data_IF_170755793708
#
_entry.id   IF_170755793708
#
_cell.length_a   1.000
_cell.length_b   1.000
_cell.length_c   1.000
_cell.angle_alpha   90.00
_cell.angle_beta   90.00
_cell.angle_gamma   90.00
#
_symmetry.space_group_name_H-M   'P 1'
#
loop_
_entity.id
_entity.type
_entity.pdbx_description
1 polymer ?
#
# COMPACT_ATOMS: atom_id res chain seq x y z
N UNK A 1 12.44 32.07 -1.02
CA UNK A 1 12.25 30.78 -1.35
C UNK A 1 10.67 30.42 -0.16
N UNK A 2 9.78 29.87 -0.79
CA UNK A 2 8.59 29.00 -0.12
C UNK A 2 9.30 28.52 0.89
N UNK A 3 8.78 28.19 1.84
CA UNK A 3 9.21 27.08 2.72
C UNK A 3 7.82 26.44 2.23
N UNK A 4 7.68 24.79 1.78
CA UNK A 4 7.35 23.65 1.52
C UNK A 4 6.22 23.62 3.07
N UNK A 5 5.03 23.98 2.99
CA UNK A 5 4.32 23.93 4.23
C UNK A 5 3.36 22.69 4.57
N UNK A 6 4.00 21.90 2.80
CA UNK A 6 2.69 20.98 2.81
C UNK A 6 3.26 19.70 2.17
N UNK A 7 2.63 18.67 1.80
CA UNK A 7 2.72 17.86 0.76
C UNK A 7 1.57 17.64 -0.61
N UNK A 8 1.93 17.86 -1.64
CA UNK A 8 1.70 17.99 -2.87
C UNK A 8 0.97 16.87 -2.96
N UNK A 9 -0.29 16.58 -3.74
CA UNK A 9 -0.86 15.60 -4.30
C UNK A 9 -1.53 15.92 -5.75
N UNK A 10 -1.26 15.32 -6.07
CA UNK A 10 -1.89 14.86 -7.91
C UNK A 10 -2.42 13.78 -7.97
N UNK A 11 -3.80 14.09 -8.09
CA UNK A 11 -4.88 13.15 -8.61
C UNK A 11 -5.23 13.30 -9.32
N UNK A 12 -5.65 11.63 -10.23
CA UNK A 12 -6.68 11.62 -11.26
C UNK A 12 -7.93 11.11 -10.50
N UNK A 13 -9.05 11.59 -11.11
CA UNK A 13 -10.47 10.91 -11.02
C UNK A 13 -11.22 10.93 -11.98
N UNK A 14 -12.37 10.10 -12.25
CA UNK A 14 -13.23 9.53 -13.27
C UNK A 14 -14.41 9.78 -12.46
N UNK A 15 -15.53 10.18 -13.75
CA UNK A 15 -16.69 10.06 -13.48
C UNK A 15 -16.89 8.71 -13.01
N UNK A 16 -17.33 8.03 -11.87
CA UNK A 16 -17.82 6.70 -11.40
C UNK A 16 -16.45 5.72 -10.57
N UNK A 17 -15.44 6.96 -10.15
CA UNK A 17 -14.57 6.55 -9.37
C UNK A 17 -15.41 6.65 -8.14
N UNK A 18 -15.06 5.38 -6.73
CA UNK A 18 -15.72 5.88 -5.70
C UNK A 18 -16.02 6.70 -4.78
N UNK A 19 -16.54 7.11 -4.46
CA UNK A 19 -16.58 8.46 -3.39
C UNK A 19 -15.63 7.88 -2.38
N UNK A 20 -15.22 7.05 -1.73
CA UNK A 20 -13.95 6.60 -0.64
C UNK A 20 -13.18 6.40 -0.99
N UNK A 21 -12.68 6.50 -2.33
CA UNK A 21 -11.05 6.50 -2.97
C UNK A 21 -10.63 7.72 -2.66
N UNK A 22 -11.17 9.21 -2.25
CA UNK A 22 -10.32 10.13 -2.19
C UNK A 22 -9.92 10.13 -0.43
N UNK A 23 -11.05 9.75 0.30
CA UNK A 23 -10.76 9.68 1.54
C UNK A 23 -9.56 8.57 1.90
N UNK A 24 -9.38 7.43 1.64
CA UNK A 24 -8.53 6.44 1.32
C UNK A 24 -7.23 6.87 1.07
N UNK A 25 -7.09 7.23 -0.26
CA UNK A 25 -5.49 8.10 -0.41
C UNK A 25 -5.45 9.37 0.65
N UNK A 26 -6.57 9.70 1.29
CA UNK A 26 -5.62 10.84 2.24
C UNK A 26 -5.47 10.37 3.31
N UNK A 27 -6.14 9.39 3.62
CA UNK A 27 -5.68 8.22 5.02
C UNK A 27 -4.17 7.63 4.79
N UNK A 28 -4.11 7.14 4.24
CA UNK A 28 -2.69 6.65 3.45
C UNK A 28 -1.57 7.64 3.46
N UNK A 29 -1.81 8.86 3.25
CA UNK A 29 -0.77 10.13 2.95
C UNK A 29 -0.74 10.30 4.49
N UNK A 30 -1.69 10.28 5.19
CA UNK A 30 -1.43 10.66 6.59
C UNK A 30 -0.97 9.77 7.50
N UNK A 31 -0.74 8.59 7.05
CA UNK A 31 -0.12 7.50 8.17
C UNK A 31 1.32 7.49 7.63
N UNK A 32 1.93 7.68 6.52
CA UNK A 32 2.78 7.51 5.50
C UNK A 32 3.64 9.38 6.36
N UNK A 33 2.84 10.40 6.53
CA UNK A 33 3.43 11.63 7.08
C UNK A 33 3.11 11.38 8.39
N UNK A 34 2.61 10.55 9.37
CA UNK A 34 2.98 10.55 10.73
C UNK A 34 4.06 9.32 11.21
N UNK A 35 4.20 8.06 10.36
CA UNK A 35 5.44 7.44 10.72
C UNK A 35 6.29 7.92 9.97
N UNK A 36 6.71 9.05 9.47
CA UNK A 36 7.90 9.86 8.84
C UNK A 36 8.35 9.26 7.18
N UNK A 37 7.41 8.74 6.82
CA UNK A 37 8.08 7.93 5.15
C UNK A 37 7.54 9.38 4.16
N UNK A 38 6.42 9.96 4.15
CA UNK A 38 6.50 11.18 3.51
C UNK A 38 6.29 13.25 4.70
N UNK A 39 6.57 13.97 3.95
CA UNK A 39 6.62 14.89 5.13
C UNK A 39 6.51 16.28 3.83
N UNK A 40 6.82 17.63 4.50
CA UNK A 40 6.95 18.80 4.20
C UNK A 40 7.76 18.95 2.80
N UNK A 41 7.18 19.24 1.25
CA UNK A 41 7.84 19.55 0.29
C UNK A 41 7.95 17.89 -0.73
N UNK A 42 7.09 16.78 0.17
CA UNK A 42 7.03 15.51 -0.72
C UNK A 42 6.15 16.00 -1.53
N UNK A 43 6.16 14.77 -2.82
CA UNK A 43 4.89 15.02 -3.79
C UNK A 43 3.82 13.50 -3.99
N UNK A 44 3.00 13.29 -4.12
CA UNK A 44 2.09 12.17 -4.41
C UNK A 44 1.44 12.55 -5.60
N UNK A 45 1.48 11.06 -6.25
CA UNK A 45 0.65 11.15 -7.31
C UNK A 45 -0.09 9.96 -7.08
N UNK A 46 -1.65 9.79 -7.61
CA UNK A 46 -2.26 8.69 -7.56
C UNK A 46 -3.28 8.79 -8.52
N UNK A 47 -3.83 7.65 -9.07
CA UNK A 47 -4.91 7.51 -9.38
C UNK A 47 -5.78 6.49 -8.96
N UNK A 48 -7.00 7.72 -8.44
CA UNK A 48 -8.12 7.50 -7.53
C UNK A 48 -8.81 6.00 -8.06
N UNK A 49 -8.85 5.64 -9.64
CA UNK A 49 -9.24 4.31 -9.97
C UNK A 49 -8.37 2.96 -9.31
N UNK A 50 -7.24 3.49 -9.30
CA UNK A 50 -6.69 2.60 -9.11
C UNK A 50 -6.26 2.50 -7.22
N UNK A 51 -6.59 1.27 -6.95
CA UNK A 51 -6.59 1.38 -5.17
C UNK A 51 -5.29 1.41 -4.65
N UNK A 52 -4.62 1.80 -3.43
CA UNK A 52 -3.61 1.45 -2.63
C UNK A 52 -2.33 1.75 -3.69
N UNK A 53 -2.51 2.26 -5.34
CA UNK A 53 -0.91 2.73 -5.63
C UNK A 53 -0.98 4.18 -5.95
N UNK A 54 0.24 4.19 -5.39
CA UNK A 54 0.74 5.82 -4.92
C UNK A 54 2.17 6.30 -5.59
N UNK A 55 3.06 7.09 -6.44
CA UNK A 55 3.86 7.43 -7.04
C UNK A 55 4.32 8.22 -5.72
N UNK A 56 5.51 8.10 -5.26
CA UNK A 56 5.89 9.21 -4.38
C UNK A 56 7.11 9.62 -4.63
N UNK A 57 7.33 11.31 -4.04
CA UNK A 57 8.91 11.49 -4.07
C UNK A 57 8.76 12.31 -2.53
N UNK A 58 9.66 10.92 -2.06
CA UNK A 58 10.15 11.73 -0.74
C UNK A 58 11.21 12.30 -0.64
N UNK A 59 12.34 10.83 0.12
CA UNK A 59 13.93 10.94 -0.22
C UNK A 59 14.21 10.45 -1.35
N UNK A 60 13.45 9.32 -2.36
CA UNK A 60 13.70 9.75 -3.56
C UNK A 60 12.23 9.10 -4.13
N UNK A 61 12.30 9.07 -5.29
CA UNK A 61 11.34 8.73 -6.90
C UNK A 61 11.30 7.12 -6.50
N UNK A 62 9.69 6.86 -6.09
CA UNK A 62 9.52 5.25 -5.76
C UNK A 62 7.52 4.68 -6.44
N UNK A 63 7.38 4.33 -6.43
CA UNK A 63 6.49 3.59 -6.73
C UNK A 63 5.67 2.94 -5.02
N UNK A 64 4.66 3.04 -4.43
CA UNK A 64 4.58 3.03 -3.30
C UNK A 64 2.99 2.36 -3.05
N UNK A 65 2.89 0.73 -2.46
CA UNK A 65 1.40 0.21 -2.26
C UNK A 65 1.42 -0.11 -0.72
N UNK A 66 0.56 0.68 -0.02
CA UNK A 66 0.13 0.13 1.05
C UNK A 66 -0.41 -1.01 1.33
N UNK A 67 -0.39 -2.23 2.56
CA UNK A 67 -0.50 -3.29 3.04
C UNK A 67 -0.76 -3.75 4.05
N UNK A 68 -2.10 -4.04 4.44
CA UNK A 68 -2.65 -4.30 5.70
C UNK A 68 -1.85 -5.94 6.10
N UNK A 69 -1.15 -6.11 7.18
CA UNK A 69 -0.77 -7.20 7.91
C UNK A 69 -1.21 -7.03 9.55
N UNK A 70 -1.39 -7.98 9.92
CA UNK A 70 -1.79 -8.65 11.42
C UNK A 70 -0.90 -7.90 12.36
N UNK A 71 0.21 -8.35 12.05
CA UNK A 71 1.58 -8.32 13.32
C UNK A 71 2.37 -8.14 12.56
N UNK A 72 3.67 -7.68 13.51
CA UNK A 72 5.02 -8.03 12.68
C UNK A 72 5.38 -9.00 12.42
N UNK A 73 6.47 -9.05 11.14
CA UNK A 73 6.48 -10.73 10.67
C UNK A 73 7.51 -10.44 9.99
N UNK A 74 8.15 -11.58 8.96
CA UNK A 74 8.85 -11.32 7.90
C UNK A 74 8.43 -10.91 6.67
N UNK A 75 9.61 -9.91 6.03
CA UNK A 75 9.12 -9.84 4.58
C UNK A 75 10.53 -10.50 3.69
N UNK A 76 10.62 -10.92 2.72
CA UNK A 76 11.37 -11.58 1.86
C UNK A 76 11.18 -10.45 0.43
N UNK A 77 12.48 -9.74 0.19
CA UNK A 77 12.77 -9.16 -1.07
C UNK A 77 13.47 -9.88 -1.86
N UNK A 78 13.37 -10.08 -3.35
CA UNK A 78 13.55 -10.84 -4.15
C UNK A 78 13.43 -9.49 -5.70
N UNK A 79 14.08 -9.78 -7.11
CA UNK A 79 14.46 -8.36 -7.48
C UNK A 79 13.13 -8.18 -8.14
N UNK A 80 11.65 -9.03 -8.17
CA UNK A 80 10.88 -8.96 -8.97
C UNK A 80 9.46 -8.68 -7.52
N UNK A 81 10.02 -8.78 -6.38
CA UNK A 81 8.85 -8.87 -5.50
C UNK A 81 9.08 -8.64 -3.66
N UNK A 82 8.13 -8.65 -3.54
CA UNK A 82 7.97 -7.96 -1.87
C UNK A 82 6.76 -8.82 -1.49
N UNK A 83 7.28 -9.62 -0.45
CA UNK A 83 6.03 -10.72 0.15
C UNK A 83 6.39 -10.82 1.76
N UNK A 84 5.80 -10.93 2.43
CA UNK A 84 5.44 -10.99 3.69
C UNK A 84 4.87 -12.12 4.13
N UNK A 85 5.01 -12.72 5.59
CA UNK A 85 4.62 -14.07 6.14
C UNK A 85 4.66 -13.44 7.82
N UNK A 86 4.07 -14.56 8.39
CA UNK A 86 3.97 -14.53 10.05
C UNK A 86 5.61 -14.91 10.32
N UNK A 87 6.45 -16.15 9.52
CA UNK A 87 7.62 -16.44 9.90
C UNK A 87 8.07 -16.40 8.49
N UNK A 88 9.63 -16.76 8.84
CA UNK A 88 10.67 -16.73 7.37
C UNK A 88 10.30 -17.46 6.43
N UNK A 89 9.65 -19.13 6.41
CA UNK A 89 9.27 -20.14 5.79
C UNK A 89 8.13 -19.54 5.07
N UNK A 90 7.07 -18.85 5.42
CA UNK A 90 5.44 -18.61 4.85
C UNK A 90 6.29 -17.75 4.11
N UNK A 91 7.07 -16.82 3.84
CA UNK A 91 7.61 -15.64 3.09
C UNK A 91 8.37 -16.27 1.92
N UNK A 92 8.17 -17.46 1.86
CA UNK A 92 8.49 -18.27 0.35
C UNK A 92 8.04 -19.27 -0.12
N UNK A 93 6.99 -19.85 0.84
CA UNK A 93 6.08 -21.64 0.35
C UNK A 93 4.63 -20.60 0.30
N UNK A 94 4.18 -20.16 1.13
CA UNK A 94 2.34 -19.54 1.11
C UNK A 94 2.76 -18.08 1.78
N UNK A 95 2.94 -17.07 0.94
CA UNK A 95 3.38 -15.38 1.75
C UNK A 95 1.53 -15.15 1.75
N UNK A 96 1.13 -15.22 2.89
CA UNK A 96 -0.24 -13.69 2.81
C UNK A 96 -0.37 -12.96 2.65
N UNK A 97 0.92 -11.96 2.09
CA UNK A 97 0.70 -10.87 1.34
C UNK A 97 1.94 -11.10 0.55
N UNK A 98 1.42 -10.82 -1.16
CA UNK A 98 3.09 -10.93 -1.89
C UNK A 98 2.48 -9.71 -3.36
N UNK A 99 3.31 -9.08 -3.45
CA UNK A 99 3.33 -8.03 -4.22
C UNK A 99 4.30 -8.41 -5.28
N UNK A 100 4.59 -8.57 -6.56
CA UNK A 100 4.99 -8.98 -7.52
C UNK A 100 4.75 -7.24 -8.69
N UNK A 101 6.44 -7.57 -9.17
CA UNK A 101 6.17 -5.76 -10.14
C UNK A 101 5.32 -6.03 -11.56
N UNK A 102 4.90 -7.19 -11.73
CA UNK A 102 3.45 -7.28 -12.74
C UNK A 102 2.32 -6.61 -12.02
N UNK A 103 2.29 -6.33 -10.82
CA UNK A 103 0.74 -6.15 -10.38
C UNK A 103 1.04 -5.03 -10.33
N UNK A 104 1.79 -4.12 -10.69
CA UNK A 104 1.74 -2.61 -10.90
C UNK A 104 0.71 -2.31 -11.74
N UNK A 105 0.23 -0.97 -12.00
CA UNK A 105 -0.76 -0.42 -13.22
C UNK A 105 -0.02 -0.71 -14.44
N UNK A 106 1.27 -0.27 -14.20
CA UNK A 106 2.21 0.45 -15.26
C UNK A 106 3.58 -0.34 -15.44
N UNK A 107 4.25 -0.78 -16.56
CA UNK A 107 5.36 -1.87 -17.00
C UNK A 107 6.61 -0.86 -16.24
N UNK A 108 7.50 -1.47 -15.45
CA UNK A 108 8.58 -1.35 -14.56
C UNK A 108 9.69 -1.10 -15.66
N UNK A 109 10.32 0.09 -15.70
CA UNK A 109 11.28 0.49 -15.70
C UNK A 109 12.73 0.78 -15.00
N UNK A 110 13.71 0.70 -16.06
CA UNK A 110 15.11 0.66 -15.55
C UNK A 110 14.84 1.82 -14.19
N UNK A 111 16.09 1.88 -13.32
CA UNK A 111 15.44 3.06 -11.83
C UNK A 111 14.38 2.84 -10.93
N UNK A 112 13.49 2.15 -11.82
CA UNK A 112 12.08 2.01 -10.87
C UNK A 112 12.02 1.72 -9.55
N UNK A 113 12.52 2.20 -8.73
CA UNK A 113 12.23 1.62 -7.14
C UNK A 113 10.58 1.43 -6.96
N UNK A 114 10.40 0.16 -6.26
CA UNK A 114 8.76 -0.24 -5.60
C UNK A 114 9.53 -0.39 -4.21
N UNK A 115 8.03 -0.04 -3.55
CA UNK A 115 8.40 0.44 -2.27
C UNK A 115 7.02 -0.48 -1.88
N UNK A 116 7.09 -1.65 -0.53
CA UNK A 116 5.57 -2.03 -0.06
C UNK A 116 5.72 -1.62 1.49
N UNK A 117 4.97 -1.12 1.72
CA UNK A 117 4.80 -0.27 3.20
C UNK A 117 3.50 -1.64 3.61
N UNK A 118 4.39 -2.10 4.33
CA UNK A 118 3.34 -3.15 5.42
C UNK A 118 2.58 -2.62 6.88
N UNK A 119 1.50 -1.83 6.76
CA UNK A 119 0.85 -1.53 7.91
C UNK A 119 0.22 -2.66 9.10
N UNK A 120 1.03 -1.70 10.42
CA UNK A 120 0.46 -3.16 11.71
C UNK A 120 0.38 -2.18 12.71
N UNK A 121 0.15 -2.56 13.82
CA UNK A 121 0.25 -2.29 15.46
C UNK A 121 1.01 -3.12 16.19
N UNK A 122 1.69 -3.94 15.65
CA UNK A 122 3.02 -4.48 16.60
C UNK A 122 3.84 -3.70 17.22
N UNK A 123 3.96 -3.51 18.27
CA UNK A 123 5.44 -2.66 18.42
C UNK A 123 6.42 -3.61 18.27
N UNK A 124 6.93 -4.90 17.99
CA UNK A 124 7.63 -5.36 17.57
C UNK A 124 8.27 -4.74 16.16
N UNK A 125 9.42 -5.18 15.62
CA UNK A 125 10.16 -4.90 14.13
C UNK A 125 10.00 -5.82 13.25
N UNK A 126 9.49 -5.64 12.00
CA UNK A 126 9.80 -6.40 11.35
C UNK A 126 11.30 -7.33 11.17
N UNK A 127 11.27 -8.57 10.59
CA UNK A 127 12.24 -9.09 9.96
C UNK A 127 12.97 -9.34 8.19
N UNK A 128 13.81 -8.93 7.74
CA UNK A 128 14.04 -9.07 6.18
C UNK A 128 14.16 -10.16 5.97
N UNK A 129 14.43 -10.68 5.02
CA UNK A 129 15.22 -11.59 3.67
C UNK A 129 15.45 -11.58 3.05
N UNK A 130 16.68 -11.47 2.40
CA UNK A 130 17.25 -11.53 0.59
C UNK A 130 18.23 -11.98 0.62
N UNK A 131 19.14 -12.62 -0.48
CA UNK A 131 20.19 -12.64 -0.86
C UNK A 131 20.86 -14.16 0.05
N UNK A 132 19.11 -15.31 0.71
CA UNK A 132 19.69 -16.53 1.57
C UNK A 132 20.00 -15.91 2.68
N UNK A 133 19.78 -14.67 2.99
CA UNK A 133 20.51 -14.27 4.61
C UNK A 133 19.06 -13.36 4.70
N UNK A 134 19.21 -13.56 6.24
CA UNK A 134 18.55 -12.89 7.58
C UNK A 134 19.11 -11.48 7.68
N UNK A 135 18.32 -10.30 7.67
CA UNK A 135 18.66 -9.06 7.90
C UNK A 135 17.74 -8.27 8.87
N UNK A 136 18.11 -7.50 9.91
CA UNK A 136 17.49 -6.81 10.47
C UNK A 136 17.17 -5.34 9.63
N UNK A 137 15.64 -4.84 9.83
CA UNK A 137 15.07 -4.04 9.28
C UNK A 137 15.84 -2.58 10.26
N UNK A 138 16.81 -1.83 9.12
CA UNK A 138 17.09 -0.42 10.03
C UNK A 138 16.20 0.77 9.73
N UNK A 139 15.92 1.47 10.21
CA UNK A 139 14.52 2.39 10.36
C UNK A 139 13.72 2.45 10.00
N UNK A 140 12.74 0.90 10.34
CA UNK A 140 11.56 0.17 10.19
C UNK A 140 11.64 -0.06 8.43
N UNK A 141 13.14 0.21 7.54
CA UNK A 141 13.29 0.07 6.35
C UNK A 141 14.36 -1.40 5.88
N UNK A 142 13.58 -2.02 4.94
CA UNK A 142 14.93 -2.91 4.15
C UNK A 142 14.73 -2.73 2.77
N UNK A 143 15.79 -2.93 2.20
CA UNK A 143 16.04 -2.37 0.57
C UNK A 143 17.00 -3.55 0.29
N UNK A 144 16.60 -3.50 -1.27
CA UNK A 144 17.47 -4.77 -1.87
C UNK A 144 16.83 -4.69 -3.66
N UNK A 145 17.80 -4.29 -4.35
CA UNK A 145 17.88 -3.82 -5.39
C UNK A 145 17.14 -2.85 -5.39
N UNK A 146 16.10 -2.98 -6.64
CA UNK A 146 15.07 -1.77 -6.59
C UNK A 146 13.58 -2.18 -5.50
N UNK A 147 13.57 -3.40 -4.69
CA UNK A 147 12.64 -3.81 -3.75
C UNK A 147 12.82 -2.32 -2.71
N UNK A 148 11.93 -2.31 -2.25
CA UNK A 148 11.61 -1.39 -0.34
C UNK A 148 10.60 -1.96 0.12
N UNK A 149 10.85 -2.54 1.32
CA UNK A 149 9.90 -2.81 2.31
C UNK A 149 10.06 -1.96 3.43
N UNK A 150 8.88 -1.21 3.55
CA UNK A 150 8.55 -0.48 5.11
C UNK A 150 7.90 -1.12 5.86
N UNK A 151 8.27 -1.34 6.88
CA UNK A 151 7.44 -1.46 8.56
C UNK A 151 6.72 -0.30 9.01
N UNK A 152 5.64 -0.27 8.19
CA UNK A 152 4.32 0.85 8.97
C UNK A 152 3.92 0.96 9.98
N UNK A 153 4.33 1.44 11.16
CA UNK A 153 3.80 1.03 12.72
C UNK A 153 2.67 2.51 12.75
N UNK A 154 1.20 1.64 13.18
CA UNK A 154 0.49 2.93 12.95
C UNK A 154 0.17 3.35 14.62
N UNK A 155 -0.16 4.47 14.63
CA UNK A 155 -0.12 5.13 16.06
C UNK A 155 1.50 5.85 16.45
N UNK A 156 2.27 5.42 15.87
CA UNK A 156 3.42 6.31 16.01
C UNK A 156 3.52 7.59 15.75
N UNK A 157 4.53 8.42 16.64
CA UNK A 157 4.17 9.74 16.62
C UNK A 157 6.39 9.57 15.52
N UNK A 158 6.33 10.40 14.47
CA UNK A 158 7.42 10.15 13.38
C UNK A 158 8.78 9.68 14.14
N UNK A 159 8.30 7.99 13.57
CA UNK A 159 9.64 7.09 13.71
C UNK A 159 11.23 7.40 12.83
N UNK A 160 10.79 7.71 12.10
CA UNK A 160 12.13 7.92 10.65
C UNK A 160 12.72 9.47 11.36
N UNK A 161 13.81 9.75 10.89
CA UNK A 161 14.71 11.19 10.94
C UNK A 161 14.84 11.90 9.54
N UNK A 162 15.24 12.92 9.72
CA UNK A 162 15.59 13.70 8.06
C UNK A 162 15.92 12.75 7.31
N UNK A 163 15.10 13.63 5.76
CA UNK A 163 14.96 12.98 4.39
C UNK A 163 16.50 13.31 3.92
N UNK A 164 17.25 12.52 3.19
CA UNK A 164 18.05 13.05 2.04
C UNK A 164 16.84 14.22 1.20
N UNK A 165 17.79 15.23 0.82
CA UNK A 165 17.23 15.86 -0.68
C UNK A 165 17.03 15.08 -1.68
N UNK A 166 15.72 15.04 -2.36
CA UNK A 166 15.86 14.18 -3.53
C UNK A 166 16.55 14.54 -4.47
N UNK A 167 17.31 14.11 -5.27
CA UNK A 167 18.14 14.35 -6.59
C UNK A 167 17.53 15.16 -7.66
N UNK A 168 18.24 15.53 -8.50
CA UNK A 168 17.43 16.23 -9.88
C UNK A 168 16.95 15.06 -10.22
N UNK A 169 17.42 14.03 -10.98
CA UNK A 169 17.23 12.77 -11.19
C UNK A 169 15.55 12.20 -10.57
N UNK A 170 15.53 12.10 -9.10
CA UNK A 170 14.29 11.88 -8.56
C UNK A 170 13.44 12.45 -8.73
N UNK A 171 13.27 13.76 -8.93
CA UNK A 171 12.17 14.94 -9.12
C UNK A 171 12.14 14.78 -10.61
N UNK A 172 12.89 14.45 -11.82
CA UNK A 172 12.37 14.59 -12.88
C UNK A 172 12.27 13.03 -13.03
N UNK A 173 12.00 12.14 -12.42
CA UNK A 173 11.96 10.46 -12.84
C UNK A 173 10.51 10.49 -11.81
N UNK A 174 9.87 10.75 -10.57
CA UNK A 174 8.53 11.42 -9.71
C UNK A 174 7.86 11.90 -11.09
N UNK A 175 8.24 12.84 -11.52
CA UNK A 175 7.63 13.89 -12.65
C UNK A 175 6.84 13.27 -13.76
N UNK A 176 7.72 12.10 -14.19
CA UNK A 176 7.42 11.33 -15.28
C UNK A 176 6.36 10.47 -15.08
N UNK A 177 6.59 9.52 -14.13
CA UNK A 177 6.59 7.80 -13.64
C UNK A 177 5.10 8.10 -12.34
N UNK A 178 4.97 9.87 -12.11
CA UNK A 178 3.73 9.78 -11.40
C UNK A 178 2.84 9.83 -12.62
N UNK A 179 3.07 11.10 -13.15
CA UNK A 179 2.07 11.06 -14.79
C UNK A 179 1.87 9.76 -15.39
N UNK A 180 2.56 9.16 -15.48
CA UNK A 180 2.24 7.86 -16.35
C UNK A 180 1.45 6.84 -15.63
N UNK A 181 1.54 6.93 -13.77
CA UNK A 181 0.60 6.24 -12.84
C UNK A 181 -0.84 6.67 -13.20
N UNK A 182 -1.07 8.13 -13.29
CA UNK A 182 -1.87 9.09 -13.10
C UNK A 182 -2.33 8.74 -14.29
N UNK A 183 -1.97 8.44 -15.36
CA UNK A 183 -2.76 8.12 -17.00
C UNK A 183 -3.05 6.58 -16.84
N UNK A 184 -2.75 5.75 -16.10
CA UNK A 184 -2.70 4.51 -16.51
C UNK A 184 -3.34 3.47 -16.65
N UNK A 185 -5.06 3.95 -16.66
CA UNK A 185 -6.31 3.90 -16.27
C UNK A 185 -6.97 4.61 -17.84
N UNK A 186 -6.35 5.00 -18.75
CA UNK A 186 -6.93 6.49 -19.69
C UNK A 186 -5.94 5.94 -20.96
N UNK A 187 -6.59 6.06 -21.74
CA UNK A 187 -6.06 6.05 -23.33
C UNK A 187 -4.90 7.25 -23.55
N UNK A 188 -4.22 7.27 -24.50
CA UNK A 188 -3.46 8.18 -25.09
C UNK A 188 -3.91 9.49 -24.99
N UNK A 189 -5.14 10.39 -25.70
CA UNK A 189 -5.59 11.74 -25.39
C UNK A 189 -5.66 12.18 -24.47
N UNK A 190 -5.85 11.58 -23.03
CA UNK A 190 -6.17 11.68 -21.58
C UNK A 190 -5.07 12.28 -21.20
N UNK A 191 -3.72 11.36 -21.03
CA UNK A 191 -2.68 11.53 -20.95
C UNK A 191 -2.11 12.47 -21.63
N UNK A 192 -2.43 13.10 -22.47
CA UNK A 192 -2.13 14.22 -23.33
C UNK A 192 -2.93 15.54 -22.34
N UNK A 193 -4.01 15.28 -21.67
CA UNK A 193 -4.67 16.24 -21.04
C UNK A 193 -3.87 16.18 -19.72
N UNK A 194 -3.57 15.28 -19.21
CA UNK A 194 -3.25 15.19 -17.82
C UNK A 194 -2.03 15.92 -18.03
N UNK A 195 -0.92 15.42 -18.41
CA UNK A 195 0.24 16.52 -18.32
C UNK A 195 0.04 17.76 -19.25
N UNK A 196 -0.60 18.16 -20.14
CA UNK A 196 -0.64 19.64 -20.23
C UNK A 196 -1.63 20.55 -19.37
N UNK A 197 -2.13 20.00 -18.53
CA UNK A 197 -3.09 20.24 -17.25
C UNK A 197 -2.91 19.92 -15.95
N UNK A 198 -1.53 19.66 -15.45
CA UNK A 198 -1.36 18.86 -14.43
C UNK A 198 -1.55 19.63 -13.00
N UNK A 199 -1.72 21.24 -13.18
CA UNK A 199 -2.13 22.02 -11.65
C UNK A 199 -3.66 21.95 -11.77
N UNK A 200 -4.71 21.33 -13.06
CA UNK A 200 -5.99 21.14 -12.41
C UNK A 200 -6.34 20.05 -11.55
N UNK A 201 -5.12 18.96 -11.63
CA UNK A 201 -4.74 17.94 -11.07
C UNK A 201 -4.32 18.17 -9.34
N UNK A 202 -4.20 18.95 -8.98
CA UNK A 202 -3.21 19.28 -8.13
C UNK A 202 -3.51 19.76 -7.13
N UNK A 203 -3.41 19.33 -5.44
CA UNK A 203 -3.82 19.91 -4.38
C UNK A 203 -2.72 19.70 -3.39
N UNK A 204 -2.89 20.76 -1.94
CA UNK A 204 -1.46 20.28 -1.22
C UNK A 204 -2.63 20.31 0.04
N UNK A 205 -1.54 19.61 0.98
CA UNK A 205 -2.51 18.89 2.45
C UNK A 205 -1.28 19.92 3.14
N UNK A 206 -2.00 20.65 3.81
CA UNK A 206 -0.75 21.50 5.10
C UNK A 206 -0.06 20.65 6.08
N UNK A 207 0.92 20.96 6.71
CA UNK A 207 1.22 20.07 7.87
C UNK A 207 0.05 20.15 9.09
N UNK A 208 -0.75 21.30 9.23
CA UNK A 208 -1.28 21.46 10.17
C UNK A 208 -2.21 21.34 10.27
N UNK A 209 -3.21 20.56 8.92
CA UNK A 209 -4.23 19.43 8.73
C UNK A 209 -4.34 18.37 8.80
N UNK A 210 -2.76 17.73 9.06
CA UNK A 210 -2.59 16.22 9.39
C UNK A 210 -2.77 16.20 10.97
N UNK A 211 -2.81 16.63 11.81
CA UNK A 211 -3.46 16.80 13.48
C UNK A 211 -4.73 16.80 13.40
N UNK A 212 -5.58 17.49 12.55
CA UNK A 212 -7.04 17.63 12.27
C UNK A 212 -7.51 16.09 11.64
N UNK A 213 -7.31 16.01 10.62
CA UNK A 213 -7.55 14.86 9.52
C UNK A 213 -7.24 13.45 10.85
N UNK A 214 -6.37 13.36 11.09
CA UNK A 214 -5.79 12.35 11.94
C UNK A 214 -7.05 12.41 13.39
N UNK A 215 -7.41 13.51 14.01
CA UNK A 215 -8.38 13.47 14.87
C UNK A 215 -10.25 13.01 14.58
N UNK A 216 -10.43 12.96 13.50
CA UNK A 216 -11.06 12.96 12.75
C UNK A 216 -11.44 11.22 12.25
N UNK A 217 -10.17 11.15 11.90
CA UNK A 217 -10.02 9.46 11.27
C UNK A 217 -10.30 8.66 12.80
N UNK A 218 -9.80 9.08 13.66
CA UNK A 218 -9.72 8.39 15.04
C UNK A 218 -11.64 8.51 15.56
N UNK A 219 -11.84 9.57 15.69
CA UNK A 219 -13.72 9.32 15.62
C UNK A 219 -14.40 8.34 15.18
N UNK A 220 -13.99 8.22 13.15
CA UNK A 220 -14.56 7.37 13.06
C UNK A 220 -14.14 6.17 13.37
N UNK A 221 -13.08 5.50 13.34
CA UNK A 221 -12.69 4.68 13.37
C UNK A 221 -13.83 3.97 15.22
N UNK A 222 -13.53 4.91 15.93
CA UNK A 222 -14.44 4.69 17.19
C UNK A 222 -15.71 4.16 17.27
N UNK A 223 -16.24 5.37 16.18
CA UNK A 223 -17.84 5.08 15.94
C UNK A 223 -18.39 3.48 14.89
N UNK A 224 -17.13 3.22 14.32
CA UNK A 224 -16.76 2.33 13.85
C UNK A 224 -17.21 1.11 14.09
N UNK A 225 -15.81 1.04 15.63
CA UNK A 225 -15.99 -0.13 16.19
C UNK A 225 -16.80 -0.45 17.17
N UNK A 226 -17.74 0.83 17.40
CA UNK A 226 -18.97 0.85 18.24
C UNK A 226 -20.27 0.01 17.43
N UNK A 227 -20.16 0.21 16.37
CA UNK A 227 -21.04 -0.29 15.27
C UNK A 227 -20.91 -1.73 15.25
N UNK A 228 -19.36 -1.97 14.51
CA UNK A 228 -19.00 -3.26 14.71
C UNK A 228 -18.86 -4.63 15.40
N UNK A 229 -18.80 -3.94 16.43
CA UNK A 229 -18.38 -4.78 17.86
C UNK A 229 -19.59 -5.77 17.96
N UNK A 230 -20.98 -4.83 18.45
CA UNK A 230 -22.01 -5.84 18.71
C UNK A 230 -22.44 -6.80 17.41
N UNK A 231 -21.61 -6.46 16.07
CA UNK A 231 -22.01 -7.48 14.80
C UNK A 231 -21.70 -8.87 15.34
N UNK A 232 -19.74 -8.26 15.28
CA UNK A 232 -18.90 -9.43 15.97
C UNK A 232 -19.36 -10.12 16.76
N UNK A 233 -19.65 -9.66 18.54
CA UNK A 233 -19.82 -10.39 19.42
C UNK A 233 -21.37 -11.08 18.77
N UNK A 234 -22.36 -11.04 18.20
CA UNK A 234 -23.37 -11.77 18.23
C UNK A 234 -22.97 -12.76 17.05
N UNK A 235 -22.46 -12.67 15.96
CA UNK A 235 -22.01 -13.76 15.12
C UNK A 235 -20.94 -14.74 15.86
N UNK A 236 -20.03 -14.35 16.71
CA UNK A 236 -19.39 -15.20 17.88
C UNK A 236 -20.17 -16.07 18.77
N UNK A 237 -21.46 -16.01 19.12
CA UNK A 237 -22.72 -16.34 19.91
C UNK A 237 -23.22 -17.53 18.73
N UNK A 238 -23.33 -17.54 17.59
CA UNK A 238 -23.90 -17.87 16.89
C UNK A 238 -23.53 -19.50 16.76
N UNK A 239 -24.24 -20.92 17.25
CA UNK A 239 -24.18 -22.13 17.60
C UNK A 239 -23.91 -22.64 16.32
N UNK A 240 -22.67 -22.83 15.99
CA UNK A 240 -21.44 -23.56 14.57
C UNK A 240 -22.12 -22.61 13.60
N UNK A 241 -21.12 -21.95 12.82
CA UNK A 241 -20.49 -21.75 11.73
C UNK A 241 -19.52 -22.63 11.62
N UNK A 242 -19.97 -24.14 11.28
CA UNK A 242 -19.37 -24.91 11.28
C UNK A 242 -18.34 -25.24 10.27
N UNK A 243 -17.20 -26.04 10.07
CA UNK A 243 -16.42 -26.05 8.97
C UNK A 243 -17.24 -25.98 7.35
N UNK A 244 -16.33 -24.48 6.71
CA UNK A 244 -16.92 -25.41 5.24
C UNK A 244 -16.03 -26.35 4.37
N UNK A 245 -16.25 -27.90 5.40
CA UNK A 245 -16.34 -28.91 4.27
C UNK A 245 -16.95 -28.99 3.13
N UNK A 246 -16.19 -28.80 1.95
CA UNK A 246 -16.46 -29.21 0.81
C UNK A 246 -17.19 -30.84 0.58
N UNK A 247 -18.20 -31.09 1.16
CA UNK A 247 -18.60 -32.09 0.19
C UNK A 247 -18.51 -32.39 -1.09
N UNK A 248 -17.51 -32.66 -1.49
CA UNK A 248 -17.09 -33.70 -2.96
C UNK A 248 -16.72 -35.11 -2.65
N UNK A 249 -17.84 -35.54 -1.68
CA UNK A 249 -17.68 -37.26 -1.48
C UNK A 249 -19.47 -37.42 -2.20
N UNK A 250 -19.87 -37.62 -3.08
CA UNK A 250 -20.89 -37.85 -4.30
C UNK A 250 -21.07 -37.90 -5.29
N UNK A 251 -19.72 -38.37 -5.98
CA UNK A 251 -19.49 -38.53 -7.88
C UNK A 251 -18.89 -40.13 -7.92
N UNK A 252 -18.80 -40.86 -7.23
CA UNK A 252 -17.59 -42.23 -7.54
C UNK A 252 -18.84 -43.23 -7.34
N UNK A 253 -20.52 -43.68 -7.02
CA UNK A 253 -20.96 -44.80 -7.34
C UNK A 253 -21.85 -44.66 -8.79
N UNK A 254 -21.97 -43.91 -9.55
CA UNK A 254 -22.28 -44.44 -11.08
C UNK A 254 -21.41 -45.03 -12.09
N UNK A 255 -20.57 -45.36 -12.14
CA UNK A 255 -19.41 -45.98 -12.96
C UNK A 255 -18.95 -47.94 -12.60
N UNK A 256 -20.10 -47.65 -11.65
CA UNK A 256 -19.50 -49.73 -11.61
C UNK A 256 -21.00 -50.57 -11.49
N UNK A 257 -22.09 -50.18 -13.02
CA UNK A 257 -23.34 -50.45 -13.20
C UNK A 257 -23.61 -50.85 -14.85
N UNK A 258 -22.43 -50.33 -15.77
CA UNK A 258 -22.64 -50.58 -16.84
C UNK A 258 -21.46 -51.17 -17.58
N UNK A 259 -21.14 -52.39 -17.04
CA UNK A 259 -20.16 -53.45 -17.52
C UNK A 259 -20.81 -55.13 -16.98
N UNK A 260 -22.25 -55.23 -16.85
CA UNK A 260 -22.98 -56.67 -17.26
C UNK A 260 -24.69 -56.57 -17.39
N UNK A 261 -24.36 -56.18 -18.95
CA UNK A 261 -24.94 -56.39 -20.28
C UNK A 261 -25.08 -56.48 -21.43
#
# INVERSE_FOLDING_TARGET
>A
MNQDTGITVYAFIRPGTPSSAGPAVVTQIVDLYRFGAIGPGSKVWCNLDIPNALWVLSDRSSFLRIVDVPTAGWVRLTKNSVAWGRVAIETSRNPSHCFHTNDMPMALQPNDTVTVAFRNTDPKKMRSQFGGANHAMRDYVAEHGSMRAIDLKMGTDQTKQLRAVPTEFDINHAGIRGLDLMAATTGPAMHRIIRNNIEAFTTTILTDEFRDIQAAQKRISEITEMITDPIVDRISKLPDVGPFDDDDEDENEAAAAIQAS
#
